data_IF_710319375157
#
_entry.id   IF_710319375157
#
_cell.length_a   1.000
_cell.length_b   1.000
_cell.length_c   1.000
_cell.angle_alpha   90.00
_cell.angle_beta   90.00
_cell.angle_gamma   90.00
#
_symmetry.space_group_name_H-M   'P 1'
#
loop_
_entity.id
_entity.type
_entity.pdbx_description
1 polymer ?
#
# COMPACT_ATOMS: atom_id res chain seq x y z
N UNK A 1 -4.16 25.71 31.50
CA UNK A 1 -4.20 24.12 31.28
C UNK A 1 -3.43 23.99 29.99
N UNK A 2 -2.25 23.36 29.95
CA UNK A 2 -1.28 22.85 29.08
C UNK A 2 -1.79 21.53 28.32
N UNK A 3 -2.60 21.73 27.26
CA UNK A 3 -2.07 20.93 26.09
C UNK A 3 -1.00 20.07 26.32
N UNK A 4 0.02 19.13 26.40
CA UNK A 4 1.10 18.58 26.31
C UNK A 4 0.81 17.66 24.55
N UNK A 5 1.46 18.45 23.69
CA UNK A 5 2.35 17.73 22.87
C UNK A 5 3.03 16.62 23.40
N UNK A 6 2.43 15.52 23.07
CA UNK A 6 3.55 14.12 23.32
C UNK A 6 4.23 13.77 21.97
N UNK A 7 4.78 14.39 21.93
CA UNK A 7 5.68 14.09 20.58
C UNK A 7 6.06 12.48 20.60
N UNK A 8 6.01 11.91 19.68
CA UNK A 8 5.83 10.46 19.34
C UNK A 8 7.72 10.02 19.39
N UNK A 9 7.93 8.76 19.89
CA UNK A 9 9.33 8.59 20.17
C UNK A 9 9.94 8.23 18.58
N UNK A 10 11.00 8.88 18.43
CA UNK A 10 11.72 8.36 16.83
C UNK A 10 11.61 7.21 16.46
N UNK A 11 11.69 6.14 17.48
CA UNK A 11 11.67 4.74 17.23
C UNK A 11 10.34 4.39 16.55
N UNK A 12 9.03 5.07 16.77
CA UNK A 12 7.64 5.07 15.97
C UNK A 12 7.58 5.62 14.94
N UNK A 13 8.34 6.17 14.20
CA UNK A 13 8.77 6.96 12.51
C UNK A 13 9.25 5.84 11.99
N UNK A 14 10.21 4.97 12.55
CA UNK A 14 10.53 4.45 11.42
C UNK A 14 9.77 3.09 11.09
N UNK A 15 9.56 3.07 9.67
CA UNK A 15 8.75 1.58 8.83
C UNK A 15 8.60 0.61 9.66
N UNK A 16 8.03 -0.51 9.22
CA UNK A 16 7.76 -1.76 10.15
C UNK A 16 9.36 -2.45 10.04
N UNK A 17 9.08 -3.53 11.06
CA UNK A 17 10.24 -4.61 11.34
C UNK A 17 10.76 -4.83 10.19
N UNK A 18 11.88 -5.60 9.85
CA UNK A 18 12.28 -6.07 9.05
C UNK A 18 12.61 -7.49 9.50
N UNK A 19 13.02 -8.82 9.14
CA UNK A 19 12.93 -10.01 9.83
C UNK A 19 13.55 -10.60 8.62
N UNK A 20 14.61 -10.95 8.30
CA UNK A 20 15.68 -11.66 7.63
C UNK A 20 16.37 -13.26 7.73
N UNK A 21 16.67 -13.93 6.78
CA UNK A 21 16.75 -15.44 6.62
C UNK A 21 15.65 -16.03 6.06
N UNK A 22 15.94 -17.55 6.16
CA UNK A 22 15.08 -18.29 5.33
C UNK A 22 13.76 -19.22 6.36
N UNK A 23 13.79 -19.13 7.48
CA UNK A 23 12.94 -19.74 8.10
C UNK A 23 12.21 -18.44 8.89
N UNK A 24 10.73 -18.91 9.07
CA UNK A 24 9.97 -17.46 9.62
C UNK A 24 8.98 -18.12 10.21
N UNK A 25 8.41 -17.70 11.14
CA UNK A 25 7.42 -17.88 11.99
C UNK A 25 6.43 -16.76 12.41
N UNK A 26 5.23 -16.69 11.27
CA UNK A 26 4.55 -15.84 11.63
C UNK A 26 2.98 -16.15 12.32
N UNK A 27 2.94 -15.13 12.56
CA UNK A 27 1.26 -15.42 13.66
C UNK A 27 0.80 -14.38 12.72
N UNK A 28 -0.60 -14.72 12.48
CA UNK A 28 -1.83 -14.21 11.75
C UNK A 28 -2.59 -13.68 13.20
N UNK A 29 -2.84 -12.65 13.45
CA UNK A 29 -4.24 -12.42 14.29
C UNK A 29 -4.50 -10.73 14.71
N UNK A 30 -5.55 -10.40 15.76
CA UNK A 30 -6.07 -9.05 16.05
C UNK A 30 -5.29 -8.35 16.87
N UNK A 31 -4.87 -7.48 16.29
CA UNK A 31 -4.06 -5.91 16.54
C UNK A 31 -5.15 -4.93 16.31
N UNK A 32 -4.91 -4.38 18.39
CA UNK A 32 -5.54 -2.93 17.89
C UNK A 32 -4.85 -2.17 17.75
N UNK A 33 -5.55 -0.99 16.62
CA UNK A 33 -4.70 0.17 15.73
C UNK A 33 -5.47 1.19 16.15
N UNK A 34 -4.84 2.10 15.74
CA UNK A 34 -5.25 4.10 16.07
C UNK A 34 -4.69 4.76 15.24
N UNK A 35 -5.89 4.91 13.75
CA UNK A 35 -5.39 5.83 13.05
C UNK A 35 -6.04 7.14 12.45
N UNK A 36 -7.15 7.50 12.93
CA UNK A 36 -8.47 8.00 13.03
C UNK A 36 -8.64 8.43 14.33
N UNK A 37 -8.15 8.73 15.60
CA UNK A 37 -8.35 8.53 16.52
C UNK A 37 -9.64 7.75 17.07
N UNK A 38 -9.93 6.52 17.03
CA UNK A 38 -10.94 6.02 16.96
C UNK A 38 -10.33 4.18 17.37
N UNK A 39 -10.14 3.85 17.91
CA UNK A 39 -10.03 2.32 18.15
C UNK A 39 -10.73 1.50 17.51
N UNK A 40 -9.72 0.52 16.55
CA UNK A 40 -10.35 -0.70 15.62
C UNK A 40 -9.85 -1.83 16.02
N UNK A 41 -10.05 -2.59 15.62
CA UNK A 41 -9.56 -4.28 15.36
C UNK A 41 -8.89 -4.44 13.77
N UNK A 42 -6.93 -4.47 13.77
CA UNK A 42 -7.21 -5.32 12.26
C UNK A 42 -6.34 -6.46 12.13
N UNK A 43 -6.75 -7.23 11.17
CA UNK A 43 -5.86 -8.55 10.85
C UNK A 43 -4.60 -8.00 10.85
N UNK A 44 -3.38 -8.34 11.61
CA UNK A 44 -1.83 -8.17 11.70
C UNK A 44 -1.23 -9.81 11.56
N UNK A 45 0.34 -9.89 11.20
CA UNK A 45 0.65 -10.47 10.75
C UNK A 45 1.99 -10.19 12.02
N UNK A 46 2.26 -10.94 12.72
CA UNK A 46 3.25 -10.66 14.44
C UNK A 46 3.45 -9.23 14.78
N UNK A 47 1.98 -9.10 15.07
CA UNK A 47 1.29 -7.89 16.03
C UNK A 47 1.16 -6.47 15.67
N UNK A 48 2.03 -6.39 14.19
CA UNK A 48 2.11 -5.32 13.48
C UNK A 48 1.35 -5.03 12.14
N UNK A 49 1.22 -3.57 12.11
CA UNK A 49 -0.06 -3.30 10.50
C UNK A 49 0.94 -1.81 9.99
N UNK A 50 1.74 -1.79 8.89
CA UNK A 50 1.98 -3.39 7.86
C UNK A 50 2.66 -4.13 8.93
N UNK A 51 2.34 -5.43 8.14
CA UNK A 51 2.99 -6.87 8.75
C UNK A 51 4.77 -6.91 8.59
N UNK A 52 5.31 -7.19 9.11
CA UNK A 52 7.19 -7.33 8.97
C UNK A 52 7.68 -7.36 7.67
N UNK A 53 8.71 -6.46 7.32
CA UNK A 53 9.31 -6.72 6.06
C UNK A 53 9.91 -8.06 5.91
N UNK A 54 9.82 -8.90 4.83
CA UNK A 54 10.67 -10.36 4.84
C UNK A 54 11.71 -9.77 3.49
N UNK A 55 12.75 -9.89 4.54
CA UNK A 55 13.90 -10.03 3.40
C UNK A 55 14.93 -11.15 3.19
N UNK A 56 14.24 -11.90 1.84
CA UNK A 56 15.32 -12.49 1.44
C UNK A 56 16.88 -12.72 0.58
N UNK A 57 16.66 -13.82 -0.21
CA UNK A 57 18.12 -14.20 -0.49
C UNK A 57 17.63 -14.81 -2.20
N UNK A 58 17.86 -14.90 -2.98
CA UNK A 58 17.93 -15.05 -4.50
C UNK A 58 18.71 -15.90 -4.29
N UNK A 59 18.23 -17.80 -5.02
CA UNK A 59 18.65 -19.07 -4.38
C UNK A 59 18.88 -19.77 -3.40
N UNK A 60 17.98 -19.36 -2.37
CA UNK A 60 18.24 -20.07 -1.42
C UNK A 60 16.22 -20.60 -1.18
N UNK A 61 16.12 -21.38 -0.34
CA UNK A 61 15.00 -22.01 0.03
C UNK A 61 14.46 -21.32 1.14
N UNK A 62 13.05 -20.97 1.33
CA UNK A 62 12.81 -20.05 2.31
C UNK A 62 11.41 -21.24 2.69
N UNK A 63 11.36 -21.25 4.09
CA UNK A 63 10.25 -22.27 5.21
C UNK A 63 9.89 -20.75 6.19
N UNK A 64 8.02 -20.74 5.71
CA UNK A 64 7.28 -19.07 6.66
C UNK A 64 6.51 -20.53 7.18
N UNK A 65 6.42 -20.53 8.95
CA UNK A 65 5.24 -21.19 9.33
C UNK A 65 4.00 -19.99 9.13
N UNK A 66 2.88 -20.27 9.08
CA UNK A 66 2.43 -19.75 9.40
C UNK A 66 1.21 -20.16 10.08
N UNK A 67 0.83 -19.17 11.59
CA UNK A 67 -0.32 -19.95 12.63
C UNK A 67 -1.17 -18.94 12.15
N UNK A 68 -2.78 -19.39 12.27
CA UNK A 68 -3.57 -18.80 12.26
C UNK A 68 -4.54 -18.30 13.92
N UNK A 69 -4.24 -17.31 14.09
CA UNK A 69 -4.94 -17.22 15.66
C UNK A 69 -6.18 -16.47 15.60
N UNK A 70 -6.42 -16.40 14.23
CA UNK A 70 -8.14 -15.74 14.14
C UNK A 70 -9.09 -16.58 14.48
N UNK A 71 -10.24 -16.13 14.73
CA UNK A 71 -11.28 -17.06 15.13
C UNK A 71 -12.21 -17.45 13.21
N UNK A 72 -11.45 -16.81 12.01
CA UNK A 72 -11.95 -17.45 10.80
C UNK A 72 -10.98 -18.56 10.09
N UNK A 73 -11.11 -18.68 8.90
CA UNK A 73 -9.96 -19.02 7.89
C UNK A 73 -8.91 -17.99 7.50
N UNK A 74 -7.80 -18.20 7.37
CA UNK A 74 -6.65 -17.70 6.84
C UNK A 74 -5.43 -17.82 5.96
N UNK A 75 -5.22 -16.75 5.00
CA UNK A 75 -3.95 -17.24 3.96
C UNK A 75 -2.83 -15.94 3.90
N UNK A 76 -2.04 -16.82 3.37
CA UNK A 76 -0.65 -15.61 3.03
C UNK A 76 -1.01 -15.83 1.15
N UNK A 77 -1.23 -15.30 0.51
CA UNK A 77 -0.87 -14.98 -0.79
C UNK A 77 0.82 -14.31 -1.23
N UNK A 78 1.59 -14.46 -1.60
CA UNK A 78 2.98 -14.42 -2.18
C UNK A 78 3.29 -13.83 -2.92
N UNK A 79 2.67 -12.37 -3.37
CA UNK A 79 2.45 -11.66 -4.56
C UNK A 79 3.54 -11.60 -5.51
N UNK A 80 3.53 -11.60 -6.59
CA UNK A 80 4.36 -11.36 -7.57
C UNK A 80 5.56 -12.49 -7.17
N UNK A 81 5.73 -13.44 -6.61
CA UNK A 81 6.85 -14.52 -6.24
C UNK A 81 6.09 -15.65 -7.33
N UNK A 82 6.92 -16.63 -8.26
CA UNK A 82 7.33 -17.35 -9.00
C UNK A 82 7.78 -18.86 -8.41
N UNK A 83 6.42 -19.39 -8.00
CA UNK A 83 6.37 -20.28 -6.72
C UNK A 83 5.53 -21.71 -7.30
N UNK A 84 5.72 -22.85 -6.78
CA UNK A 84 4.78 -24.18 -6.59
C UNK A 84 3.36 -23.53 -6.20
N UNK A 85 2.23 -24.10 -7.38
CA UNK A 85 0.78 -23.54 -7.25
C UNK A 85 0.07 -23.99 -5.40
N UNK A 86 0.54 -25.45 -5.35
CA UNK A 86 0.01 -25.42 -3.49
C UNK A 86 0.59 -24.57 -2.72
N UNK A 87 1.79 -23.70 -2.94
CA UNK A 87 2.04 -22.62 -2.22
C UNK A 87 2.00 -21.37 -2.17
N UNK A 88 1.11 -21.12 -3.16
CA UNK A 88 0.51 -19.59 -3.97
C UNK A 88 -0.55 -19.07 -2.68
N UNK A 89 -0.93 -20.01 -1.72
CA UNK A 89 -1.45 -19.82 -0.29
C UNK A 89 -3.45 -18.81 -0.84
N UNK A 90 -3.74 -18.98 -2.12
CA UNK A 90 -5.07 -18.49 -3.08
C UNK A 90 -6.20 -19.84 -2.17
N UNK A 91 -6.97 -19.59 -1.61
CA UNK A 91 -7.92 -20.56 -1.04
C UNK A 91 -9.25 -21.15 -2.13
N UNK A 92 -9.16 -22.51 -2.14
CA UNK A 92 -10.12 -22.79 -2.91
C UNK A 92 -9.73 -23.70 -4.31
N UNK A 93 -8.54 -23.18 -4.63
CA UNK A 93 -7.64 -23.43 -5.90
C UNK A 93 -6.97 -24.86 -5.94
N UNK A 94 -5.59 -24.57 -5.15
CA UNK A 94 -4.62 -25.47 -4.61
C UNK A 94 -4.58 -25.77 -3.29
N UNK A 95 -5.01 -24.85 -2.18
CA UNK A 95 -5.12 -25.12 -1.24
C UNK A 95 -6.42 -24.58 0.11
N UNK A 96 -6.17 -25.37 0.88
CA UNK A 96 -7.85 -24.81 1.46
C UNK A 96 -7.90 -23.53 2.70
N UNK A 97 -6.96 -23.18 2.94
CA UNK A 97 -6.86 -21.89 3.71
C UNK A 97 -6.35 -22.71 5.18
N UNK A 98 -6.01 -22.08 5.93
CA UNK A 98 -5.91 -22.31 7.58
C UNK A 98 -6.97 -21.86 8.54
N UNK A 99 -7.27 -23.06 8.64
CA UNK A 99 -8.26 -23.55 9.88
C UNK A 99 -7.84 -22.43 11.24
N UNK A 100 -8.36 -21.67 11.72
CA UNK A 100 -8.73 -21.63 13.25
C UNK A 100 -7.86 -22.28 13.55
N UNK A 101 -6.80 -21.64 14.91
CA UNK A 101 -5.96 -22.29 15.23
C UNK A 101 -4.87 -23.63 15.03
N UNK A 102 -4.87 -23.59 13.49
CA UNK A 102 -3.68 -24.30 12.59
C UNK A 102 -2.88 -23.83 12.15
N UNK A 103 -1.68 -24.46 11.73
CA UNK A 103 -0.99 -23.79 10.89
C UNK A 103 -0.89 -24.21 9.77
N UNK A 104 -0.10 -23.44 8.36
CA UNK A 104 0.29 -24.12 7.45
C UNK A 104 1.71 -23.71 7.24
N UNK A 105 2.79 -24.79 6.56
CA UNK A 105 4.18 -24.48 6.06
C UNK A 105 4.57 -24.43 4.77
N UNK A 106 4.69 -22.82 4.76
CA UNK A 106 5.19 -22.50 3.09
C UNK A 106 6.23 -23.12 3.02
N UNK A 107 6.65 -23.64 1.53
CA UNK A 107 8.25 -23.72 1.64
C UNK A 107 8.59 -23.67 -0.27
N UNK A 108 9.19 -23.35 -0.60
CA UNK A 108 9.62 -22.45 -1.81
C UNK A 108 11.25 -22.42 -2.46
N UNK A 109 11.43 -22.22 -3.64
CA UNK A 109 12.78 -21.79 -3.93
C UNK A 109 12.82 -20.42 -4.72
N UNK A 110 13.45 -19.62 -4.04
CA UNK A 110 13.43 -18.28 -4.33
C UNK A 110 14.59 -18.41 -5.73
N UNK A 111 14.09 -17.57 -7.18
CA UNK A 111 14.22 -18.21 -8.40
C UNK A 111 14.36 -16.71 -8.88
N UNK A 112 14.06 -15.61 -8.35
CA UNK A 112 14.34 -14.14 -8.68
C UNK A 112 14.32 -13.11 -7.72
N UNK A 113 14.60 -12.23 -7.71
CA UNK A 113 14.88 -11.20 -6.74
C UNK A 113 14.53 -9.57 -7.41
N UNK A 114 14.10 -8.74 -6.33
CA UNK A 114 13.51 -7.59 -6.91
C UNK A 114 12.55 -7.28 -5.26
N UNK A 115 11.55 -6.07 -5.68
CA UNK A 115 10.62 -6.09 -4.31
C UNK A 115 9.19 -6.02 -5.03
N UNK A 116 8.18 -6.95 -3.73
CA UNK A 116 7.03 -7.80 -4.06
C UNK A 116 6.83 -7.23 -2.64
N UNK A 117 5.44 -8.17 -2.23
CA UNK A 117 4.83 -7.72 -1.39
C UNK A 117 4.27 -9.60 -0.59
N UNK A 118 3.48 -9.35 0.63
CA UNK A 118 2.22 -10.70 0.78
C UNK A 118 1.25 -9.74 1.40
N UNK A 119 0.44 -10.51 1.52
CA UNK A 119 -1.29 -10.26 1.78
C UNK A 119 -2.05 -11.50 2.08
N UNK A 120 -3.30 -11.47 2.50
CA UNK A 120 -4.19 -12.12 2.77
C UNK A 120 -4.93 -12.36 1.41
N UNK A 121 -5.55 -13.70 1.11
CA UNK A 121 -6.30 -13.89 -0.18
C UNK A 121 -7.55 -14.72 0.53
N UNK A 122 -8.01 -14.51 1.67
CA UNK A 122 -9.17 -14.94 2.53
C UNK A 122 -9.83 -13.62 3.42
N UNK A 123 -11.14 -14.06 2.92
CA UNK A 123 -12.10 -12.66 2.97
C UNK A 123 -11.76 -11.14 2.93
N UNK A 124 -12.10 -9.99 3.87
CA UNK A 124 -11.73 -9.03 4.11
C UNK A 124 -10.36 -8.57 5.41
N UNK A 125 -9.61 -9.47 4.99
CA UNK A 125 -8.26 -9.88 5.92
C UNK A 125 -7.36 -8.79 5.30
N UNK A 126 -7.10 -8.36 4.24
CA UNK A 126 -5.89 -7.86 3.48
C UNK A 126 -6.32 -6.19 3.81
N UNK A 127 -7.56 -5.41 3.15
CA UNK A 127 -8.07 -4.45 4.29
C UNK A 127 -8.28 -3.89 5.05
N UNK A 128 -7.89 -5.01 6.19
CA UNK A 128 -8.00 -4.59 7.70
C UNK A 128 -6.75 -4.84 8.46
N UNK A 129 -5.76 -4.88 7.29
CA UNK A 129 -4.08 -4.79 7.86
C UNK A 129 -3.64 -6.08 7.26
N UNK A 130 -4.01 -6.98 6.68
CA UNK A 130 -3.06 -8.07 6.72
C UNK A 130 -2.29 -7.84 5.01
N UNK A 131 -1.15 -7.30 5.25
CA UNK A 131 -0.32 -7.41 4.35
C UNK A 131 1.28 -6.64 4.80
N UNK A 132 2.52 -6.91 3.75
CA UNK A 132 3.18 -6.71 4.22
C UNK A 132 4.21 -6.68 3.04
N UNK A 133 5.75 -6.08 3.13
CA UNK A 133 6.89 -6.08 2.02
C UNK A 133 7.81 -6.90 1.72
N UNK A 134 8.07 -7.96 0.65
CA UNK A 134 8.80 -8.43 0.13
C UNK A 134 10.23 -8.06 -0.57
N UNK A 135 11.21 -8.45 0.36
CA UNK A 135 12.68 -7.32 -0.10
C UNK A 135 13.67 -9.40 -1.30
N UNK A 136 13.53 -9.54 -2.02
CA UNK A 136 14.54 -10.12 -2.39
C UNK A 136 16.04 -9.92 -2.71
N UNK A 137 17.04 -10.16 -2.42
CA UNK A 137 18.01 -9.42 -2.58
C UNK A 137 18.57 -10.44 -3.56
N UNK A 138 19.74 -9.88 -4.51
CA UNK A 138 19.88 -10.89 -5.77
C UNK A 138 21.04 -11.73 -5.41
N UNK A 139 21.00 -12.39 -6.13
CA UNK A 139 22.48 -13.63 -5.78
C UNK A 139 23.50 -12.93 -6.37
N UNK A 140 23.10 -12.20 -7.58
CA UNK A 140 24.79 -11.52 -8.44
C UNK A 140 24.48 -9.79 -7.79
N UNK A 141 25.79 -9.18 -7.73
CA UNK A 141 25.83 -8.07 -7.70
C UNK A 141 24.71 -7.15 -8.30
N UNK A 142 23.80 -6.26 -7.34
CA UNK A 142 22.88 -5.47 -8.19
C UNK A 142 22.97 -4.44 -8.85
N UNK A 143 22.40 -4.73 -10.20
CA UNK A 143 22.98 -3.41 -11.40
C UNK A 143 22.82 -2.09 -11.45
N UNK A 144 22.12 -2.11 -9.91
CA UNK A 144 21.38 -0.73 -9.16
C UNK A 144 22.41 -0.42 -8.36
N UNK A 145 23.52 0.89 -8.07
CA UNK A 145 24.03 0.95 -6.94
C UNK A 145 23.58 2.03 -6.28
N UNK A 146 23.04 2.10 -4.85
CA UNK A 146 22.86 2.71 -3.91
C UNK A 146 23.08 2.13 -2.34
N UNK A 147 23.42 3.94 -1.62
CA UNK A 147 23.77 3.50 -0.31
C UNK A 147 23.07 2.76 1.02
N UNK A 148 21.82 3.24 0.62
CA UNK A 148 20.55 2.51 1.63
C UNK A 148 19.37 2.00 0.85
N UNK A 149 18.56 1.62 1.30
CA UNK A 149 16.93 1.41 1.25
C UNK A 149 15.85 1.67 1.98
N UNK A 150 14.94 1.66 1.25
CA UNK A 150 14.12 1.92 2.08
C UNK A 150 12.16 1.26 1.40
N UNK A 151 11.69 0.73 2.11
CA UNK A 151 10.34 0.36 1.52
C UNK A 151 9.26 1.55 1.89
N UNK A 152 8.36 1.63 1.21
CA UNK A 152 7.37 2.91 1.32
C UNK A 152 6.38 1.96 0.73
N UNK A 153 5.54 1.66 1.86
CA UNK A 153 4.20 0.69 1.36
C UNK A 153 3.36 1.48 1.43
N UNK A 154 2.56 2.04 0.76
CA UNK A 154 1.09 2.57 0.67
C UNK A 154 0.00 1.71 1.21
N UNK A 155 -1.04 2.46 1.46
CA UNK A 155 -2.31 1.69 2.00
C UNK A 155 -3.50 2.57 2.16
N UNK A 156 -4.39 1.91 2.04
CA UNK A 156 -5.84 2.59 2.79
C UNK A 156 -6.30 1.72 3.66
N UNK A 157 -7.05 2.51 4.48
CA UNK A 157 -7.48 2.27 5.87
C UNK A 157 -8.91 2.61 5.92
N UNK A 158 -10.18 1.99 6.44
CA UNK A 158 -11.00 1.96 6.81
C UNK A 158 -11.46 2.12 8.14
N UNK A 159 -12.54 3.31 8.85
CA UNK A 159 -12.88 2.53 10.09
C UNK A 159 -14.21 1.90 10.23
N UNK A 160 -15.13 2.11 8.59
CA UNK A 160 -15.86 0.90 8.03
C UNK A 160 -15.72 -0.43 8.37
N UNK A 161 -16.29 -1.47 8.11
CA UNK A 161 -16.04 -2.65 8.11
C UNK A 161 -15.92 -2.81 6.43
N UNK A 162 -15.22 -3.35 6.35
CA UNK A 162 -15.17 -3.91 4.84
C UNK A 162 -16.05 -4.09 4.36
N UNK A 163 -16.86 -5.51 4.88
CA UNK A 163 -17.84 -6.50 4.57
C UNK A 163 -19.32 -5.19 4.44
N UNK A 164 -19.49 -4.33 4.78
CA UNK A 164 -20.74 -2.84 4.73
C UNK A 164 -20.06 -2.12 3.72
N UNK A 165 -18.74 -2.10 3.52
CA UNK A 165 -18.07 -1.35 2.19
C UNK A 165 -18.40 -1.88 0.84
N UNK A 166 -18.53 -3.35 0.81
CA UNK A 166 -18.46 -4.29 -0.07
C UNK A 166 -20.39 -4.09 0.06
N UNK A 167 -21.32 -4.41 0.42
CA UNK A 167 -22.44 -4.83 0.20
C UNK A 167 -22.78 -3.37 -0.23
N UNK A 168 -22.38 -2.43 0.45
CA UNK A 168 -22.93 -0.69 0.20
C UNK A 168 -22.30 -0.96 -1.70
N UNK A 169 -21.30 -0.88 -2.03
CA UNK A 169 -20.99 -0.98 -3.75
C UNK A 169 -21.57 -2.07 -4.18
N UNK A 170 -22.40 -3.04 -3.74
CA UNK A 170 -23.47 -3.50 -4.39
C UNK A 170 -24.49 -3.47 -4.71
N UNK A 171 -25.05 -2.62 -3.71
CA UNK A 171 -26.51 -1.66 -3.70
C UNK A 171 -26.13 -0.84 -4.84
N UNK A 172 -25.07 0.27 -4.91
CA UNK A 172 -25.25 1.52 -5.02
C UNK A 172 -23.50 1.70 -5.37
N UNK A 173 -22.77 1.37 -6.44
CA UNK A 173 -21.60 1.30 -6.81
C UNK A 173 -20.91 3.28 -6.59
N UNK A 174 -21.35 3.85 -6.80
CA UNK A 174 -21.21 5.31 -6.40
C UNK A 174 -21.55 5.82 -4.52
N UNK A 175 -22.31 4.96 -4.02
CA UNK A 175 -22.44 5.35 -2.69
C UNK A 175 -21.57 6.00 -2.17
N UNK A 176 -20.39 5.79 -1.91
CA UNK A 176 -19.00 6.74 -1.53
C UNK A 176 -18.57 7.86 -2.38
N UNK A 177 -19.00 8.13 -3.46
CA UNK A 177 -18.50 9.19 -4.66
C UNK A 177 -19.82 10.50 -3.81
N UNK A 178 -19.17 11.36 -2.72
CA UNK A 178 -20.19 12.09 -2.22
C UNK A 178 -19.86 13.60 -2.93
N UNK A 179 -18.79 13.31 -3.56
CA UNK A 179 -18.47 15.15 -4.27
C UNK A 179 -19.36 15.17 -6.12
N UNK A 180 -20.65 13.96 -5.96
CA UNK A 180 -21.42 14.05 -7.05
C UNK A 180 -21.74 15.63 -7.69
N UNK A 181 -21.65 16.03 -8.24
CA UNK A 181 -21.87 17.61 -9.42
C UNK A 181 -23.73 17.77 -9.15
N UNK A 182 -23.83 18.49 -8.27
CA UNK A 182 -25.28 19.09 -7.74
C UNK A 182 -26.11 19.92 -8.67
N UNK A 183 -27.11 20.15 -8.80
CA UNK A 183 -27.61 21.64 -9.69
C UNK A 183 -27.21 22.74 -8.79
N UNK A 184 -26.98 22.87 -7.67
CA UNK A 184 -26.21 24.34 -7.21
C UNK A 184 -25.05 24.68 -7.50
N UNK A 185 -24.25 23.19 -7.87
CA UNK A 185 -22.95 23.49 -8.63
C UNK A 185 -23.26 24.01 -10.16
N UNK A 186 -23.88 23.45 -11.24
CA UNK A 186 -24.72 24.12 -11.96
C UNK A 186 -24.84 25.70 -11.91
N UNK A 187 -25.30 26.07 -11.13
CA UNK A 187 -25.57 27.42 -10.79
C UNK A 187 -24.28 28.04 -10.68
N UNK A 188 -23.22 27.53 -9.97
CA UNK A 188 -22.00 27.76 -9.04
C UNK A 188 -21.33 28.33 -10.74
N UNK A 189 -20.76 27.02 -11.58
CA UNK A 189 -20.22 26.78 -12.88
C UNK A 189 -20.39 28.08 -13.60
N UNK A 190 -21.95 27.87 -13.84
CA UNK A 190 -22.66 29.05 -14.92
C UNK A 190 -21.77 30.45 -14.17
N UNK A 191 -22.24 31.02 -13.44
CA UNK A 191 -21.95 31.77 -12.64
C UNK A 191 -20.19 32.75 -12.88
N UNK A 192 -19.48 31.28 -12.36
CA UNK A 192 -17.81 31.36 -13.02
C UNK A 192 -17.82 31.16 -14.43
N UNK A 193 -17.77 30.55 -15.26
CA UNK A 193 -17.19 30.06 -16.30
C UNK A 193 -18.40 30.37 -17.55
N UNK A 194 -19.46 30.76 -17.36
CA UNK A 194 -20.91 31.24 -18.53
C UNK A 194 -21.16 29.85 -18.79
N UNK A 195 -22.91 29.85 -19.10
CA UNK A 195 -23.64 28.98 -19.69
C UNK A 195 -22.81 27.84 -20.63
N UNK A 196 -22.53 28.54 -21.87
CA UNK A 196 -22.47 27.51 -22.53
C UNK A 196 -21.28 26.31 -22.48
N UNK A 197 -20.38 27.22 -22.04
CA UNK A 197 -19.36 26.25 -20.88
C UNK A 197 -19.28 24.90 -20.34
N UNK A 198 -20.15 25.59 -19.49
CA UNK A 198 -20.78 24.36 -18.30
C UNK A 198 -21.91 23.55 -18.96
N UNK A 199 -22.67 23.97 -19.97
CA UNK A 199 -23.67 23.04 -20.53
C UNK A 199 -22.65 21.74 -21.31
N UNK A 200 -21.43 22.67 -21.70
CA UNK A 200 -21.00 21.28 -23.01
C UNK A 200 -19.79 20.87 -21.78
N UNK A 201 -19.04 21.05 -20.70
CA UNK A 201 -18.72 19.96 -19.64
C UNK A 201 -19.63 19.11 -19.30
N UNK A 202 -20.82 19.43 -18.63
CA UNK A 202 -21.73 18.99 -18.21
C UNK A 202 -22.58 17.22 -19.02
N UNK A 203 -22.47 18.10 -20.62
CA UNK A 203 -22.75 17.37 -21.08
C UNK A 203 -22.17 15.98 -21.34
N UNK A 204 -20.72 16.18 -21.47
CA UNK A 204 -19.62 15.66 -21.69
C UNK A 204 -19.49 14.21 -20.42
N UNK A 205 -19.52 14.73 -19.28
CA UNK A 205 -19.79 14.34 -17.83
C UNK A 205 -20.79 13.21 -18.04
N UNK A 206 -22.00 13.99 -18.37
CA UNK A 206 -23.33 12.95 -18.47
C UNK A 206 -23.27 11.78 -18.88
N UNK A 207 -22.59 12.38 -20.15
CA UNK A 207 -22.28 10.87 -21.73
C UNK A 207 -21.29 10.01 -20.69
N UNK A 208 -20.01 10.33 -20.16
CA UNK A 208 -19.13 9.26 -19.28
C UNK A 208 -19.47 9.02 -18.09
N UNK A 209 -21.04 9.70 -17.35
CA UNK A 209 -21.03 9.61 -15.91
C UNK A 209 -19.31 9.31 -15.20
N UNK A 210 -18.39 10.27 -15.46
CA UNK A 210 -17.10 9.83 -14.79
C UNK A 210 -16.70 11.62 -14.14
N UNK A 211 -16.00 11.66 -13.22
CA UNK A 211 -15.69 12.67 -12.91
C UNK A 211 -14.22 12.30 -12.03
N UNK A 212 -13.44 13.30 -11.64
CA UNK A 212 -12.52 12.89 -11.44
C UNK A 212 -12.25 12.54 -9.61
N UNK A 213 -13.34 12.56 -9.27
CA UNK A 213 -13.29 11.96 -8.19
C UNK A 213 -14.61 10.13 -7.85
N UNK A 214 -14.84 9.96 -9.54
CA UNK A 214 -15.47 8.71 -9.77
C UNK A 214 -14.28 7.66 -10.53
N UNK A 215 -13.26 7.71 -10.03
CA UNK A 215 -11.85 7.06 -10.19
C UNK A 215 -11.69 5.84 -9.78
N UNK A 216 -12.20 6.11 -8.05
CA UNK A 216 -12.04 5.32 -6.92
C UNK A 216 -13.38 5.34 -6.57
N UNK A 217 -14.21 3.83 -6.20
CA UNK A 217 -15.74 3.86 -5.97
C UNK A 217 -15.19 4.09 -4.83
N UNK A 218 -14.33 3.88 -3.75
CA UNK A 218 -14.17 4.66 -2.34
C UNK A 218 -13.01 5.87 -2.20
N UNK A 219 -13.57 6.60 -1.47
CA UNK A 219 -12.36 7.64 -1.90
C UNK A 219 -11.95 8.14 -0.40
N UNK A 220 -10.86 9.12 -0.65
CA UNK A 220 -10.67 9.60 1.01
C UNK A 220 -11.58 10.07 1.85
N UNK A 221 -13.03 10.03 1.45
CA UNK A 221 -13.91 10.73 2.37
C UNK A 221 -14.22 9.20 3.20
N UNK A 222 -13.74 8.39 2.85
CA UNK A 222 -13.85 6.82 3.97
C UNK A 222 -12.60 6.65 4.17
N UNK A 223 -11.87 6.71 3.38
CA UNK A 223 -10.76 6.00 3.58
C UNK A 223 -9.40 6.64 4.27
N UNK A 224 -8.48 6.54 5.26
CA UNK A 224 -7.20 7.13 5.74
C UNK A 224 -6.32 6.54 5.10
N UNK A 225 -5.20 7.01 4.28
CA UNK A 225 -4.19 6.85 3.71
C UNK A 225 -2.99 7.02 4.45
N UNK A 226 -2.45 5.45 4.20
CA UNK A 226 -1.05 5.15 5.16
C UNK A 226 0.04 4.96 4.42
N UNK A 227 1.01 5.56 4.73
CA UNK A 227 2.64 5.54 4.51
C UNK A 227 3.20 4.52 5.64
N UNK A 228 3.82 2.90 5.33
CA UNK A 228 4.23 2.31 6.57
C UNK A 228 3.74 2.27 7.85
N UNK A 229 2.18 2.37 7.24
CA UNK A 229 1.33 1.78 8.74
C UNK A 229 1.26 3.55 9.95
N UNK A 230 1.45 4.79 9.04
CA UNK A 230 1.31 5.91 9.74
C UNK A 230 0.50 6.74 8.59
N UNK A 231 -0.28 7.93 9.39
CA UNK A 231 -1.09 8.63 8.69
C UNK A 231 -0.52 9.67 8.45
N UNK A 232 -0.30 10.91 7.41
CA UNK A 232 0.16 12.02 7.00
C UNK A 232 0.50 13.11 8.63
N UNK A 233 -0.04 12.77 9.66
CA UNK A 233 0.12 13.58 10.93
C UNK A 233 1.10 12.81 11.31
N UNK A 234 0.99 11.53 11.53
CA UNK A 234 2.35 11.04 12.36
C UNK A 234 3.42 10.54 11.73
N UNK A 235 3.52 11.13 10.29
CA UNK A 235 4.95 10.78 9.18
C UNK A 235 5.69 9.52 9.31
N UNK A 236 6.29 8.91 8.18
CA UNK A 236 7.04 8.26 8.34
C UNK A 236 8.07 8.97 7.89
N UNK A 237 9.18 8.56 8.47
CA UNK A 237 11.15 9.29 8.55
C UNK A 237 12.14 8.14 8.08
N UNK A 238 12.33 8.39 6.62
CA UNK A 238 13.78 8.27 6.63
C UNK A 238 15.07 8.68 6.20
N UNK A 239 16.11 8.25 6.99
CA UNK A 239 17.27 9.14 7.46
C UNK A 239 18.48 9.15 5.72
N UNK A 240 19.08 10.16 6.01
CA UNK A 240 20.20 9.77 4.47
C UNK A 240 21.26 11.34 4.89
N UNK A 241 22.45 10.86 4.39
CA UNK A 241 23.68 11.91 4.27
C UNK A 241 23.23 12.32 2.96
N UNK A 242 24.03 13.64 2.86
CA UNK A 242 23.35 14.55 1.44
C UNK A 242 24.18 14.32 0.47
N UNK A 243 23.60 13.86 -1.02
CA UNK A 243 24.53 12.92 -1.96
C UNK A 243 24.50 11.60 -1.53
N UNK A 244 24.38 10.91 -0.75
CA UNK A 244 23.51 9.73 -0.96
C UNK A 244 22.77 9.10 -2.01
N UNK A 245 22.84 7.85 -2.60
CA UNK A 245 21.96 7.42 -3.40
C UNK A 245 21.14 5.93 -2.57
N UNK A 246 19.74 6.81 -2.42
CA UNK A 246 18.88 5.75 -1.58
C UNK A 246 17.86 5.73 -2.62
N UNK A 247 17.59 4.15 -2.33
CA UNK A 247 16.50 3.03 -3.36
C UNK A 247 14.92 3.57 -2.33
N UNK A 248 14.39 3.94 -2.68
CA UNK A 248 12.64 3.88 -2.31
C UNK A 248 12.37 2.62 -3.35
N UNK A 249 11.78 1.67 -1.86
CA UNK A 249 11.04 0.56 -2.92
C UNK A 249 9.64 0.82 -2.33
N UNK A 250 8.98 1.32 -3.66
CA UNK A 250 7.41 1.88 -3.46
C UNK A 250 6.26 0.14 -3.71
N UNK A 251 5.72 0.14 -3.12
CA UNK A 251 4.64 -1.13 -2.68
C UNK A 251 2.79 -0.27 -2.56
N UNK A 252 2.54 -0.60 -3.51
CA UNK A 252 0.81 -0.19 -3.56
C UNK A 252 -0.03 -1.13 -2.34
N UNK A 253 -0.16 -1.35 -1.43
CA UNK A 253 -0.99 -2.48 -0.82
C UNK A 253 -2.50 -2.18 -0.20
N UNK A 254 -2.67 -1.20 -0.89
CA UNK A 254 -4.24 -0.22 -1.13
C UNK A 254 -5.02 -1.41 -1.25
N UNK A 255 -6.37 -1.49 -1.13
CA UNK A 255 -7.58 -2.20 -1.48
C UNK A 255 -7.63 -1.77 -2.55
N UNK A 256 -7.79 -0.31 -2.88
CA UNK A 256 -8.41 0.12 -4.05
C UNK A 256 -7.67 1.28 -4.55
N UNK A 257 -7.19 2.11 -3.89
CA UNK A 257 -6.92 3.48 -3.73
C UNK A 257 -5.29 3.88 -5.24
N UNK A 258 -5.36 4.18 -6.13
CA UNK A 258 -4.29 4.61 -7.23
C UNK A 258 -3.60 5.95 -6.34
N UNK A 259 -2.47 6.04 -6.40
CA UNK A 259 -1.65 7.13 -5.99
C UNK A 259 -0.58 7.33 -7.22
N UNK A 260 -0.73 8.93 -6.84
CA UNK A 260 0.26 9.50 -7.88
C UNK A 260 1.44 10.15 -6.60
N UNK A 261 2.54 9.24 -7.00
CA UNK A 261 3.61 9.72 -6.31
C UNK A 261 4.64 11.04 -6.75
N UNK A 262 5.48 12.06 -5.70
CA UNK A 262 6.37 12.83 -5.91
C UNK A 262 6.76 13.59 -5.26
N UNK A 263 8.47 13.30 -5.33
CA UNK A 263 9.19 14.16 -4.22
C UNK A 263 9.74 15.75 -4.26
N UNK A 264 8.84 16.84 -4.27
CA UNK A 264 8.89 17.89 -4.55
C UNK A 264 10.59 18.64 -4.92
N UNK A 265 11.45 18.57 -5.47
CA UNK A 265 12.10 19.36 -5.50
C UNK A 265 13.99 18.29 -5.86
N UNK A 266 13.20 16.61 -6.25
CA UNK A 266 13.88 15.71 -6.09
C UNK A 266 13.50 15.31 -7.24
N UNK A 267 13.99 15.20 -8.56
CA UNK A 267 14.11 13.59 -9.57
C UNK A 267 14.15 12.71 -8.90
N UNK A 268 12.99 11.74 -9.40
CA UNK A 268 13.00 10.20 -9.01
C UNK A 268 13.50 9.36 -10.21
N UNK A 269 14.61 8.34 -10.40
CA UNK A 269 14.52 7.63 -11.26
C UNK A 269 13.94 6.26 -10.87
N UNK A 270 12.94 5.81 -11.47
CA UNK A 270 12.51 4.46 -11.93
C UNK A 270 13.33 3.30 -12.21
N UNK A 271 14.04 2.36 -11.41
CA UNK A 271 15.20 1.38 -12.02
C UNK A 271 14.49 0.31 -12.07
N UNK A 272 12.73 -0.12 -11.25
CA UNK A 272 12.67 -1.38 -11.54
C UNK A 272 10.69 -1.24 -11.57
N UNK A 273 10.03 -2.17 -11.85
CA UNK A 273 8.66 -2.24 -11.92
C UNK A 273 8.04 -3.80 -11.73
N UNK A 274 7.41 -3.87 -11.05
CA UNK A 274 6.59 -5.18 -10.52
C UNK A 274 8.01 -6.51 -10.55
N UNK A 275 9.10 -5.96 -9.72
CA UNK A 275 10.39 -6.83 -8.94
C UNK A 275 11.37 -6.95 -10.16
N UNK A 276 11.00 -6.16 -11.70
CA UNK A 276 11.76 -6.09 -13.05
C UNK A 276 12.17 -5.16 -13.05
N UNK A 277 13.80 -5.21 -13.73
CA UNK A 277 14.27 -4.05 -14.05
C UNK A 277 14.08 -3.75 -15.19
N UNK A 278 14.41 -2.02 -15.51
CA UNK A 278 13.64 -1.47 -16.31
C UNK A 278 14.64 -0.66 -16.77
N UNK A 279 14.16 -0.10 -18.08
CA UNK A 279 15.62 0.78 -18.69
C UNK A 279 15.31 2.62 -17.68
N UNK A 280 16.32 2.95 -17.10
CA UNK A 280 16.27 3.91 -15.89
C UNK A 280 15.34 4.64 -16.58
N UNK A 281 14.33 5.81 -15.95
CA UNK A 281 13.40 6.98 -16.37
C UNK A 281 13.71 8.27 -15.43
N UNK A 282 13.89 8.89 -15.35
CA UNK A 282 13.61 10.05 -14.35
C UNK A 282 12.78 10.81 -14.34
N UNK A 283 12.00 10.56 -13.87
CA UNK A 283 10.22 11.23 -13.77
C UNK A 283 10.58 12.38 -12.55
N UNK A 284 9.35 13.63 -12.58
CA UNK A 284 9.11 14.52 -11.72
C UNK A 284 7.81 13.44 -10.52
N UNK A 285 6.87 12.70 -11.09
CA UNK A 285 5.70 12.18 -10.72
C UNK A 285 5.57 10.51 -11.19
N UNK A 286 5.09 9.55 -10.70
CA UNK A 286 4.94 8.61 -11.15
C UNK A 286 3.54 7.95 -10.68
N UNK A 287 2.40 7.80 -11.67
CA UNK A 287 1.11 7.13 -10.88
C UNK A 287 1.75 5.30 -10.36
N UNK A 288 0.83 4.80 -9.68
CA UNK A 288 0.81 3.56 -9.13
C UNK A 288 -0.73 2.72 -8.59
N UNK A 289 -0.75 1.78 -9.59
CA UNK A 289 -1.95 0.81 -9.41
C UNK A 289 -1.55 0.20 -8.36
N UNK A 290 -3.02 -0.45 -7.97
CA UNK A 290 -3.33 -1.25 -6.58
C UNK A 290 -2.30 -2.64 -7.19
N UNK A 291 -1.59 -3.38 -5.92
CA UNK A 291 -0.82 -4.36 -6.03
C UNK A 291 0.64 -3.96 -6.97
N UNK A 292 0.79 -2.75 -7.61
CA UNK A 292 2.08 -2.32 -8.56
C UNK A 292 3.30 -2.15 -7.42
N UNK A 293 4.82 -2.34 -7.93
CA UNK A 293 5.72 -1.99 -7.00
C UNK A 293 6.32 -1.47 -8.19
N UNK A 294 7.36 -0.09 -7.00
CA UNK A 294 8.51 0.73 -8.11
C UNK A 294 9.79 0.47 -7.33
N UNK A 295 10.60 0.46 -8.07
CA UNK A 295 12.06 0.46 -7.27
C UNK A 295 12.23 1.91 -8.36
N UNK A 296 12.89 2.89 -7.07
CA UNK A 296 13.13 4.56 -7.59
C UNK A 296 14.16 4.79 -7.15
N UNK A 297 15.41 5.16 -7.61
CA UNK A 297 16.43 5.91 -6.54
C UNK A 297 16.07 7.21 -6.79
N UNK A 298 16.92 8.25 -5.70
CA UNK A 298 16.79 9.50 -5.42
C UNK A 298 18.23 9.53 -4.67
N UNK A 299 18.59 10.69 -5.01
CA UNK A 299 20.33 11.97 -4.39
C UNK A 299 19.64 13.38 -4.23
N UNK A 300 19.54 12.99 -2.52
CA UNK A 300 18.82 14.46 -1.89
C UNK A 300 20.08 14.96 -1.65
N UNK A 301 20.02 16.24 -1.96
CA UNK A 301 21.19 17.56 -1.60
C UNK A 301 21.10 18.55 -0.63
N UNK A 302 19.96 18.32 -0.41
CA UNK A 302 18.94 19.05 0.56
C UNK A 302 19.06 18.36 2.08
N UNK A 303 18.90 19.30 3.12
CA UNK A 303 18.86 18.68 3.82
C UNK A 303 17.22 17.96 4.76
N UNK A 304 16.35 18.16 3.97
CA UNK A 304 15.02 17.52 3.94
C UNK A 304 13.92 17.48 2.70
N UNK A 305 13.44 16.16 2.33
CA UNK A 305 12.76 16.07 1.58
C UNK A 305 11.29 15.74 1.70
N UNK A 306 10.16 15.86 1.50
CA UNK A 306 8.88 15.13 1.14
C UNK A 306 8.45 14.04 0.76
N UNK A 307 7.98 12.96 0.79
CA UNK A 307 7.39 12.25 -0.17
C UNK A 307 5.75 12.17 0.01
N UNK A 308 5.29 12.17 -1.18
CA UNK A 308 3.84 12.92 -1.45
C UNK A 308 3.61 11.35 -2.34
N UNK A 309 2.10 10.74 -1.53
CA UNK A 309 1.53 10.09 -2.06
C UNK A 309 0.19 10.52 -1.98
N UNK A 310 -0.58 10.74 -3.17
CA UNK A 310 -1.66 11.40 -3.34
C UNK A 310 -2.87 10.62 -4.35
N UNK A 311 -3.96 10.27 -3.60
CA UNK A 311 -4.52 9.67 -4.31
C UNK A 311 -5.50 9.88 -5.09
N UNK A 312 -5.63 9.51 -6.29
CA UNK A 312 -6.11 9.50 -7.87
C UNK A 312 -7.13 10.45 -8.28
N UNK A 313 -8.01 10.21 -7.06
CA UNK A 313 -9.28 11.05 -6.76
C UNK A 313 -9.02 12.25 -6.41
N UNK A 314 -7.75 12.68 -5.57
CA UNK A 314 -7.92 13.87 -4.99
C UNK A 314 -8.79 14.46 -3.97
N UNK A 315 -9.65 13.14 -3.02
CA UNK A 315 -10.25 13.52 -1.99
C UNK A 315 -9.57 13.29 -0.86
N UNK A 316 -8.17 12.80 -0.23
CA UNK A 316 -7.44 12.54 0.92
C UNK A 316 -6.27 13.81 0.83
#
# INVERSE_FOLDING_TARGET
LGSGLTMASPSNRLGPTTLRGNQFDLNVGYQPVNFTGKNRMATAVNGSVPAPVLRWREGERVTLRVKNNLAEDSSIHWHGIILPTDMDGVPGLSFDGIKPGESFEYQFDLNQSGTYWYHSHSGFQEPTGMYGAIIIDPKEPDPVSYDRDYVVMLSDWSDEKPKDIYANLKKMPHIYNIDERTLADFGRDVKQNGLRPTVKDRAMWNNMRMSDTDISDVTGKTYTFLMNGKTPADGWLGEFNKGEKILLRFINAAAMTFFDVRIPGLKMTVVASDGQYVQPISVDEFRMGVAETYDVIVQPTDTAHTVFAQSQDRSG
#
